data_IF_910334725797
#
_entry.id   IF_910334725797
#
_cell.length_a   1.000
_cell.length_b   1.000
_cell.length_c   1.000
_cell.angle_alpha   90.00
_cell.angle_beta   90.00
_cell.angle_gamma   90.00
#
_symmetry.space_group_name_H-M   'P 1'
#
loop_
_entity.id
_entity.type
_entity.pdbx_description
1 polymer ?
#
# COMPACT_ATOMS: atom_id res chain seq x y z
N UNK A 1 11.29 7.60 22.71
CA UNK A 1 11.41 8.46 21.50
C UNK A 1 9.92 8.91 21.18
N UNK A 2 9.24 8.31 20.22
CA UNK A 2 8.32 8.31 19.50
C UNK A 2 6.46 8.39 20.42
N UNK A 3 6.92 7.41 21.62
CA UNK A 3 5.79 7.51 22.58
C UNK A 3 5.93 9.10 23.50
N UNK A 4 7.07 9.45 23.80
CA UNK A 4 7.36 10.51 24.60
C UNK A 4 6.29 11.24 23.94
N UNK A 5 7.31 11.38 22.43
CA UNK A 5 6.58 13.09 21.48
C UNK A 5 5.35 12.90 21.18
N UNK A 6 4.77 11.61 21.38
CA UNK A 6 3.34 11.73 21.52
C UNK A 6 2.26 12.12 22.37
N UNK A 7 3.16 11.56 24.11
CA UNK A 7 2.94 12.13 24.86
C UNK A 7 2.83 13.69 25.22
N UNK A 8 3.74 14.27 24.70
CA UNK A 8 3.96 15.71 24.86
C UNK A 8 2.82 16.30 23.36
N UNK A 9 2.71 15.50 22.65
CA UNK A 9 1.51 16.26 21.24
C UNK A 9 0.02 16.35 22.17
N UNK A 10 -0.10 15.58 23.28
CA UNK A 10 -1.66 14.90 23.27
C UNK A 10 -1.15 16.18 24.87
N UNK A 11 -0.95 16.10 25.64
CA UNK A 11 -0.79 16.98 26.21
C UNK A 11 -0.71 18.76 26.15
N UNK A 12 -0.27 19.24 24.98
CA UNK A 12 -0.40 20.25 24.30
C UNK A 12 -2.04 20.36 23.61
N UNK A 13 -2.96 19.25 23.39
CA UNK A 13 -3.89 19.18 23.22
C UNK A 13 -3.97 19.30 20.92
N UNK A 14 -2.58 19.20 20.27
CA UNK A 14 -2.29 18.48 19.11
C UNK A 14 -2.81 17.21 18.22
N UNK A 15 -4.04 17.07 18.75
CA UNK A 15 -4.76 15.83 18.19
C UNK A 15 -4.52 14.99 16.95
N UNK A 16 -4.15 15.89 15.93
CA UNK A 16 -4.35 15.35 14.38
C UNK A 16 -2.40 15.37 14.57
N UNK A 17 -1.77 15.86 15.47
CA UNK A 17 -0.33 14.70 15.29
C UNK A 17 -0.18 13.68 16.24
N UNK A 18 -1.03 13.61 17.38
CA UNK A 18 -1.05 12.51 18.06
C UNK A 18 -1.07 11.11 16.56
N UNK A 19 -2.20 11.75 15.84
CA UNK A 19 -2.53 10.11 14.68
C UNK A 19 -1.43 10.41 14.12
N UNK A 20 -0.77 11.30 13.44
CA UNK A 20 0.56 11.31 12.39
C UNK A 20 1.73 10.25 13.43
N UNK A 21 1.82 10.19 14.77
CA UNK A 21 2.78 10.19 15.23
C UNK A 21 2.38 8.77 15.61
N UNK A 22 0.88 8.00 15.56
CA UNK A 22 0.98 6.56 15.63
C UNK A 22 1.49 6.09 14.55
N UNK A 23 1.29 6.73 13.43
CA UNK A 23 0.94 6.07 11.53
C UNK A 23 2.79 6.21 11.19
N UNK A 24 4.00 7.32 12.10
CA UNK A 24 5.21 7.09 11.95
C UNK A 24 5.74 6.02 12.76
N UNK A 25 5.56 5.55 14.04
CA UNK A 25 5.64 4.09 14.47
C UNK A 25 5.45 3.17 13.78
N UNK A 26 3.93 3.49 13.03
CA UNK A 26 3.34 2.08 12.33
C UNK A 26 4.63 1.58 11.20
N UNK A 27 5.24 2.92 10.19
CA UNK A 27 5.88 2.98 9.58
C UNK A 27 7.35 2.40 9.89
N UNK A 28 7.78 2.54 11.33
CA UNK A 28 8.91 2.56 12.00
C UNK A 28 8.69 0.41 11.60
N UNK A 29 7.35 0.21 12.06
CA UNK A 29 7.33 -1.27 12.28
C UNK A 29 7.20 -2.04 10.95
N UNK A 30 7.02 -1.20 10.14
CA UNK A 30 7.16 -1.55 8.35
C UNK A 30 8.36 -2.03 8.15
N UNK A 31 9.25 -1.43 8.08
CA UNK A 31 10.60 -1.22 7.78
C UNK A 31 11.17 -2.05 8.77
N UNK A 32 11.08 -2.48 10.01
CA UNK A 32 11.64 -3.65 10.63
C UNK A 32 11.25 -5.35 9.92
N UNK A 33 9.42 -4.76 9.95
CA UNK A 33 9.25 -6.20 9.09
C UNK A 33 9.45 -6.36 7.50
N UNK A 34 9.85 -5.28 6.95
CA UNK A 34 10.61 -5.16 5.47
C UNK A 34 11.45 -5.68 5.70
N UNK A 35 12.39 -5.20 6.46
CA UNK A 35 14.28 -5.63 6.83
C UNK A 35 14.34 -6.71 6.90
N UNK A 36 13.28 -8.01 7.59
CA UNK A 36 13.18 -9.03 8.40
C UNK A 36 13.12 -10.16 7.31
N UNK A 37 12.56 -9.60 6.10
CA UNK A 37 12.63 -10.63 4.80
C UNK A 37 13.81 -10.26 3.64
N UNK A 38 14.02 -9.32 3.84
CA UNK A 38 15.18 -8.49 2.94
C UNK A 38 16.71 -8.77 3.33
N UNK A 39 16.76 -8.53 4.33
CA UNK A 39 18.30 -8.79 5.17
C UNK A 39 19.19 -10.14 4.41
N UNK A 40 19.57 -10.32 4.47
CA UNK A 40 20.52 -11.66 3.82
C UNK A 40 21.29 -11.60 5.39
N UNK A 41 22.08 -10.70 5.89
CA UNK A 41 22.92 -11.32 7.03
C UNK A 41 22.15 -11.93 8.30
N UNK A 42 20.57 -11.83 8.64
CA UNK A 42 19.84 -12.67 10.04
C UNK A 42 19.68 -13.88 9.15
N UNK A 43 19.89 -14.22 10.18
CA UNK A 43 19.09 -16.06 10.39
C UNK A 43 18.25 -16.27 10.62
N UNK A 44 17.47 -16.97 10.33
CA UNK A 44 15.93 -17.35 10.17
C UNK A 44 15.16 -17.25 11.12
N UNK A 45 15.59 -17.35 12.98
CA UNK A 45 15.33 -17.10 14.12
C UNK A 45 15.40 -15.58 14.17
N UNK A 46 16.24 -15.03 13.42
CA UNK A 46 16.42 -13.64 13.85
C UNK A 46 15.30 -12.82 12.67
N UNK A 47 15.04 -13.37 11.82
CA UNK A 47 14.03 -12.60 10.59
C UNK A 47 12.78 -12.85 11.12
N UNK A 48 12.34 -14.00 12.27
CA UNK A 48 10.87 -14.39 12.58
C UNK A 48 10.57 -13.47 13.57
N UNK A 49 11.59 -13.51 14.60
CA UNK A 49 11.81 -12.38 15.76
C UNK A 49 11.13 -11.09 15.62
N UNK A 50 12.16 -10.47 14.10
CA UNK A 50 12.15 -9.26 14.04
C UNK A 50 10.91 -8.68 12.96
N UNK A 51 10.58 -9.27 12.16
CA UNK A 51 9.21 -9.54 11.68
C UNK A 51 7.84 -9.56 12.63
N UNK A 52 7.67 -10.46 13.68
CA UNK A 52 6.71 -10.57 14.54
C UNK A 52 7.06 -9.17 15.44
N UNK A 53 8.05 -8.04 15.62
CA UNK A 53 8.37 -7.08 16.67
C UNK A 53 7.62 -5.98 15.06
N UNK A 54 7.70 -6.21 14.24
CA UNK A 54 7.30 -5.36 13.35
C UNK A 54 5.82 -5.34 13.07
N UNK A 55 5.55 -7.03 12.98
CA UNK A 55 3.99 -6.49 13.15
C UNK A 55 3.05 -6.07 14.30
N UNK A 56 3.57 -6.47 15.14
CA UNK A 56 3.31 -6.26 17.07
C UNK A 56 3.41 -5.10 16.80
N UNK A 57 4.61 -3.96 16.33
CA UNK A 57 4.13 -2.50 16.56
C UNK A 57 3.16 -1.63 15.42
N UNK A 58 2.93 -2.69 14.26
CA UNK A 58 2.08 -1.99 13.19
C UNK A 58 0.76 -1.95 13.84
N UNK A 59 0.66 -3.57 14.25
CA UNK A 59 -0.89 -3.55 15.00
C UNK A 59 -1.61 -2.35 16.21
N UNK A 60 0.01 -2.16 16.99
CA UNK A 60 -0.28 -1.17 18.20
C UNK A 60 -0.96 -0.13 17.77
N UNK A 61 0.01 0.09 16.70
CA UNK A 61 0.09 1.58 15.88
C UNK A 61 -0.80 2.24 15.18
N UNK A 62 -1.60 0.91 14.35
CA UNK A 62 -2.70 1.16 14.04
C UNK A 62 -4.23 0.98 14.43
N UNK A 63 -4.15 0.31 15.25
CA UNK A 63 -5.36 0.32 16.46
C UNK A 63 -5.29 1.57 17.33
N UNK A 64 -4.22 1.91 18.05
CA UNK A 64 -4.40 2.81 18.68
C UNK A 64 -4.53 4.37 17.94
N UNK A 65 -3.55 4.86 16.86
CA UNK A 65 -4.41 5.49 15.65
C UNK A 65 -6.16 5.76 15.49
N UNK A 66 -6.47 4.14 15.59
CA UNK A 66 -8.01 4.27 15.17
C UNK A 66 -8.80 4.69 16.28
N UNK A 67 -8.43 4.22 17.27
CA UNK A 67 -8.77 4.50 18.78
C UNK A 67 -8.88 6.15 19.36
N UNK A 68 -7.74 6.98 19.11
CA UNK A 68 -7.58 8.06 19.16
C UNK A 68 -8.04 8.89 18.58
N UNK A 69 -8.48 8.47 16.92
CA UNK A 69 -9.45 9.45 16.25
C UNK A 69 -11.02 9.11 16.57
N UNK A 70 -11.28 8.07 16.90
CA UNK A 70 -12.87 8.20 17.90
C UNK A 70 -12.93 8.51 19.20
N UNK A 71 -11.81 8.26 20.35
CA UNK A 71 -12.04 9.28 21.48
C UNK A 71 -12.11 10.51 21.52
N UNK A 72 -11.35 11.56 20.60
CA UNK A 72 -11.15 12.67 20.26
C UNK A 72 -11.93 12.95 19.18
N UNK A 73 -12.39 12.69 18.45
CA UNK A 73 -13.51 12.77 17.49
C UNK A 73 -12.30 13.92 15.86
N UNK A 74 -11.35 13.05 15.74
CA UNK A 74 -11.11 13.95 14.63
C UNK A 74 -11.08 12.52 13.43
N UNK A 75 -11.66 12.80 12.93
CA UNK A 75 -12.89 12.05 12.01
C UNK A 75 -12.33 12.44 10.38
N UNK A 76 -11.76 13.57 10.58
CA UNK A 76 -11.18 14.11 9.55
C UNK A 76 -9.96 12.77 8.90
N UNK A 77 -9.09 12.24 9.40
CA UNK A 77 -8.51 11.31 9.70
C UNK A 77 -8.33 9.58 9.82
N UNK A 78 -10.16 9.36 9.81
CA UNK A 78 -10.64 7.84 10.04
C UNK A 78 -10.68 7.12 8.50
N UNK A 79 -10.59 8.12 7.28
CA UNK A 79 -10.52 7.84 6.32
C UNK A 79 -9.09 6.96 6.11
N UNK A 80 -7.96 7.62 6.25
CA UNK A 80 -6.53 7.26 6.64
C UNK A 80 -5.83 5.42 7.31
N UNK A 81 -7.00 6.03 8.75
CA UNK A 81 -6.73 4.95 9.58
C UNK A 81 -6.63 3.38 8.63
N UNK A 82 -7.97 3.70 7.98
CA UNK A 82 -8.57 1.87 7.83
C UNK A 82 -7.43 1.51 6.26
N UNK A 83 -6.36 2.23 5.80
CA UNK A 83 -5.22 2.11 5.10
C UNK A 83 -4.02 1.08 6.21
N UNK A 84 -4.04 1.65 7.29
CA UNK A 84 -3.15 0.52 8.07
C UNK A 84 -3.50 -0.04 9.12
N UNK A 85 -4.87 0.11 9.17
CA UNK A 85 -5.74 -1.37 9.52
C UNK A 85 -5.86 -2.50 8.47
N UNK A 86 -6.12 -2.50 7.36
CA UNK A 86 -6.55 -3.04 6.21
C UNK A 86 -4.67 -3.54 5.75
N UNK A 87 -4.01 -2.94 5.66
CA UNK A 87 -2.37 -3.60 5.63
C UNK A 87 -1.76 -4.15 6.98
N UNK A 88 -2.04 -4.30 7.70
CA UNK A 88 -1.40 -4.99 8.97
C UNK A 88 -2.47 -6.52 9.47
N UNK A 89 -3.78 -6.24 8.76
CA UNK A 89 -4.45 -7.40 9.10
C UNK A 89 -4.40 -8.15 7.37
N UNK A 90 -4.22 -7.68 6.36
CA UNK A 90 -3.51 -8.51 5.07
C UNK A 90 -2.45 -9.47 5.87
N UNK A 91 -1.47 -8.39 6.49
CA UNK A 91 0.12 -9.13 6.78
C UNK A 91 -0.02 -9.82 7.86
N UNK A 92 -1.33 -10.24 8.83
CA UNK A 92 -1.67 -11.22 9.85
C UNK A 92 -2.13 -12.54 8.89
N UNK A 93 -2.38 -12.06 8.00
CA UNK A 93 -2.83 -13.61 7.51
C UNK A 93 -4.53 -13.28 7.05
N UNK A 94 -5.12 -12.51 6.99
CA UNK A 94 -6.73 -12.54 7.08
C UNK A 94 -7.12 -11.29 6.05
N UNK A 95 -6.74 -11.90 4.92
CA UNK A 95 -7.09 -10.67 3.38
C UNK A 95 -8.56 -10.24 3.26
N UNK A 96 -9.27 -11.09 4.01
CA UNK A 96 -10.74 -11.15 4.13
C UNK A 96 -11.20 -10.12 4.84
N UNK A 97 -11.14 -10.30 6.16
CA UNK A 97 -10.88 -8.65 7.26
C UNK A 97 -10.14 -7.34 5.91
N UNK A 98 -9.22 -7.61 5.68
CA UNK A 98 -8.23 -6.27 5.27
C UNK A 98 -8.95 -5.90 4.31
N UNK A 99 -10.25 -6.38 3.12
CA UNK A 99 -11.10 -6.02 2.01
C UNK A 99 -11.86 -5.27 3.11
N UNK A 100 -12.37 -5.36 4.05
CA UNK A 100 -13.63 -5.05 4.74
C UNK A 100 -13.09 -3.26 4.72
N UNK A 101 -11.51 -3.43 5.61
CA UNK A 101 -11.18 -2.06 6.03
C UNK A 101 -10.83 -0.80 4.73
N UNK A 102 -10.01 -1.79 3.24
CA UNK A 102 -10.14 -1.14 2.45
C UNK A 102 -11.06 -0.50 2.08
N UNK A 103 -12.57 -1.52 1.99
CA UNK A 103 -14.17 -0.89 1.12
C UNK A 103 -14.40 0.38 2.06
N UNK A 104 -14.13 0.45 3.15
CA UNK A 104 -14.48 1.32 4.70
C UNK A 104 -13.88 2.86 4.06
N UNK A 105 -12.72 2.46 3.98
CA UNK A 105 -11.72 3.76 3.81
C UNK A 105 -11.87 4.28 2.26
N UNK A 106 -12.08 3.43 1.01
CA UNK A 106 -12.74 3.69 0.05
C UNK A 106 -13.69 4.58 -0.08
N UNK A 107 -14.70 3.95 0.80
CA UNK A 107 -16.44 4.70 0.78
C UNK A 107 -16.08 5.98 1.26
N UNK A 108 -15.31 6.44 2.52
CA UNK A 108 -15.13 7.71 2.81
C UNK A 108 -14.54 8.77 2.08
N UNK A 109 -13.18 8.12 1.62
CA UNK A 109 -12.40 8.83 0.62
C UNK A 109 -13.38 9.32 -0.88
N UNK A 110 -14.17 8.35 -1.20
CA UNK A 110 -15.11 8.72 -2.36
C UNK A 110 -16.13 9.97 -2.29
N UNK A 111 -16.42 10.03 -1.14
CA UNK A 111 -17.27 11.45 -0.74
C UNK A 111 -17.10 12.66 -0.33
N UNK A 112 -15.76 12.33 -0.69
CA UNK A 112 -14.33 13.70 -0.27
C UNK A 112 -14.77 14.95 -1.56
N UNK A 113 -15.38 16.12 -1.51
CA UNK A 113 -14.58 17.00 -2.49
C UNK A 113 -14.27 16.94 -3.30
N UNK A 114 -12.86 17.47 -2.64
CA UNK A 114 -11.37 17.34 -2.52
C UNK A 114 -10.60 16.07 -3.72
N UNK A 115 -10.68 16.35 -5.22
CA UNK A 115 -9.57 15.38 -5.84
C UNK A 115 -8.57 14.79 -4.69
N UNK A 116 -7.59 15.63 -4.30
CA UNK A 116 -6.71 15.43 -4.04
C UNK A 116 -6.68 14.54 -2.42
N UNK A 117 -7.88 14.18 -2.18
CA UNK A 117 -8.78 13.31 -0.82
C UNK A 117 -9.21 11.97 -1.73
N UNK A 118 -9.90 12.22 -2.81
CA UNK A 118 -10.68 10.64 -3.42
C UNK A 118 -9.14 9.84 -3.91
N UNK A 119 -8.67 10.60 -4.49
CA UNK A 119 -7.21 9.49 -4.72
C UNK A 119 -6.78 8.77 -3.94
N UNK A 120 -6.59 9.21 -2.79
CA UNK A 120 -5.97 7.98 -1.78
C UNK A 120 -7.25 6.68 -1.66
N UNK A 121 -8.54 6.95 -2.26
CA UNK A 121 -8.97 5.57 -2.63
C UNK A 121 -8.98 4.98 -3.86
N UNK A 122 -7.92 4.99 -4.49
CA UNK A 122 -7.19 4.54 -5.94
C UNK A 122 -6.28 3.75 -5.13
N UNK A 123 -5.45 4.37 -3.78
CA UNK A 123 -4.87 3.74 -3.52
C UNK A 123 -5.24 2.38 -2.50
N UNK A 124 -5.99 2.50 -1.90
CA UNK A 124 -6.85 1.31 -1.21
C UNK A 124 -7.84 0.65 -2.14
N UNK A 125 -7.96 0.74 -3.14
CA UNK A 125 -8.18 -0.35 -4.60
C UNK A 125 -7.08 -1.05 -4.84
N UNK A 126 -5.86 -0.25 -4.84
CA UNK A 126 -5.00 -1.33 -4.73
C UNK A 126 -4.47 -2.37 -4.07
N UNK A 127 -4.51 -2.21 -3.26
CA UNK A 127 -4.17 -2.85 -1.77
C UNK A 127 -5.81 -4.00 -1.58
N UNK A 128 -6.29 -3.46 -2.16
CA UNK A 128 -7.93 -4.45 -1.96
C UNK A 128 -8.15 -5.65 -3.12
N UNK A 129 -7.13 -4.89 -4.34
CA UNK A 129 -6.85 -6.15 -5.40
C UNK A 129 -6.15 -7.30 -4.92
N UNK A 130 -5.38 -6.32 -4.43
CA UNK A 130 -4.30 -8.06 -3.60
C UNK A 130 -4.35 -8.38 -2.86
N UNK A 131 -5.56 -7.97 -2.28
CA UNK A 131 -5.97 -8.96 -0.84
C UNK A 131 -7.27 -9.75 -1.46
N UNK A 132 -7.62 -9.49 -2.78
CA UNK A 132 -9.09 -10.48 -3.09
C UNK A 132 -7.89 -11.32 -3.79
N UNK A 133 -6.96 -11.02 -4.49
CA UNK A 133 -5.79 -12.29 -5.21
C UNK A 133 -5.47 -13.33 -3.72
N UNK A 134 -5.35 -12.37 -2.80
CA UNK A 134 -4.41 -13.46 -1.61
C UNK A 134 -5.99 -14.29 -1.39
N UNK A 135 -6.70 -14.21 -1.49
CA UNK A 135 -7.92 -14.93 -1.06
C UNK A 135 -8.37 -16.24 -2.14
N UNK A 136 -7.77 -16.15 -2.68
CA UNK A 136 -8.11 -16.88 -4.05
C UNK A 136 -9.01 -16.05 -5.44
N UNK A 137 -9.34 -15.20 -5.06
CA UNK A 137 -10.03 -14.24 -6.02
C UNK A 137 -9.60 -13.82 -7.05
N UNK A 138 -8.90 -14.49 -7.50
CA UNK A 138 -7.85 -13.41 -8.95
C UNK A 138 -8.28 -13.06 -9.91
N UNK A 139 -9.28 -13.32 -10.41
CA UNK A 139 -10.02 -12.39 -11.19
C UNK A 139 -10.30 -11.17 -10.96
N UNK A 140 -10.89 -11.62 -9.97
CA UNK A 140 -11.57 -10.18 -9.18
C UNK A 140 -10.20 -9.39 -9.00
N UNK A 141 -9.76 -9.93 -8.22
CA UNK A 141 -8.09 -9.07 -7.66
C UNK A 141 -7.64 -8.28 -9.57
N UNK A 142 -7.64 -8.94 -10.40
CA UNK A 142 -7.30 -8.54 -11.24
C UNK A 142 -8.05 -7.06 -12.30
N UNK A 143 -8.74 -7.71 -11.96
CA UNK A 143 -10.34 -6.99 -12.68
C UNK A 143 -10.62 -5.45 -11.94
N UNK A 144 -10.38 -5.75 -10.53
CA UNK A 144 -10.17 -4.46 -9.97
C UNK A 144 -8.90 -3.35 -10.06
N UNK A 145 -7.44 -4.33 -9.73
CA UNK A 145 -6.42 -3.30 -10.33
C UNK A 145 -6.60 -3.14 -12.06
N UNK A 146 -7.02 -3.53 -12.61
CA UNK A 146 -6.68 -2.95 -13.89
C UNK A 146 -8.06 -1.34 -13.90
N UNK A 147 -8.93 -1.71 -13.38
CA UNK A 147 -9.68 -0.62 -13.41
C UNK A 147 -9.55 0.65 -12.33
N UNK A 148 -8.39 0.33 -11.33
CA UNK A 148 -7.84 1.57 -10.39
C UNK A 148 -6.24 1.83 -11.64
N UNK A 149 -6.29 1.28 -11.90
CA UNK A 149 -4.71 1.66 -13.12
C UNK A 149 -5.70 2.35 -14.08
N UNK A 150 -6.54 2.15 -14.64
CA UNK A 150 -7.28 3.18 -15.48
C UNK A 150 -7.72 4.24 -14.94
N UNK A 151 -8.46 4.28 -13.98
CA UNK A 151 -8.74 5.89 -13.19
C UNK A 151 -7.85 6.91 -12.60
N UNK A 152 -6.41 6.22 -12.12
CA UNK A 152 -5.06 6.76 -12.25
C UNK A 152 -4.59 7.84 -13.53
N UNK A 153 -5.00 7.54 -14.78
CA UNK A 153 -5.22 8.12 -15.85
C UNK A 153 -6.20 8.85 -16.14
N UNK A 154 -7.37 8.44 -16.26
CA UNK A 154 -8.62 8.98 -16.97
C UNK A 154 -9.64 9.64 -15.60
N UNK A 155 -9.57 9.88 -14.54
CA UNK A 155 -10.44 10.83 -13.63
C UNK A 155 -9.28 12.12 -13.06
N UNK A 156 -10.06 12.88 -12.48
CA UNK A 156 -9.86 14.15 -11.83
C UNK A 156 -8.91 13.69 -10.53
N UNK A 157 -9.35 12.84 -9.79
CA UNK A 157 -8.42 12.50 -8.67
C UNK A 157 -6.83 11.81 -9.12
N UNK A 158 -7.04 11.33 -10.25
CA UNK A 158 -5.66 11.02 -10.96
C UNK A 158 -4.78 11.62 -11.36
N UNK A 159 -5.53 12.83 -11.96
CA UNK A 159 -4.68 13.56 -12.85
C UNK A 159 -4.04 14.86 -11.55
N UNK A 160 -5.50 15.07 -10.41
CA UNK A 160 -4.83 15.61 -9.68
C UNK A 160 -3.64 15.68 -8.66
N UNK A 161 -3.26 14.48 -8.63
CA UNK A 161 -2.47 14.05 -7.97
C UNK A 161 -1.19 14.06 -8.64
N UNK A 162 -1.08 13.53 -10.38
CA UNK A 162 -0.18 13.27 -11.23
C UNK A 162 0.68 15.04 -11.52
N UNK A 163 -0.48 15.88 -11.61
CA UNK A 163 -0.03 17.18 -11.44
C UNK A 163 0.71 17.69 -10.42
N UNK A 164 0.20 17.51 -9.42
CA UNK A 164 0.61 18.11 -7.98
C UNK A 164 2.25 17.32 -7.44
N UNK A 165 1.84 16.21 -7.47
CA UNK A 165 3.32 14.86 -7.12
C UNK A 165 3.30 13.66 -7.89
N UNK A 166 4.15 14.35 -8.85
CA UNK A 166 4.26 13.34 -9.95
C UNK A 166 4.98 11.90 -9.33
N UNK A 167 5.83 12.22 -8.82
CA UNK A 167 6.40 10.69 -7.90
C UNK A 167 5.68 9.81 -6.95
N UNK A 168 4.86 10.58 -6.24
CA UNK A 168 3.63 9.91 -5.51
C UNK A 168 2.51 9.09 -6.33
N UNK A 169 2.08 10.19 -7.19
CA UNK A 169 1.31 9.10 -8.26
C UNK A 169 2.00 7.80 -8.93
N UNK A 170 3.23 8.15 -9.46
CA UNK A 170 3.92 7.14 -9.97
C UNK A 170 4.07 5.75 -9.15
N UNK A 171 4.46 6.37 -7.87
CA UNK A 171 4.50 5.37 -6.87
C UNK A 171 3.68 4.64 -6.69
N UNK A 172 2.23 5.10 -6.70
CA UNK A 172 0.96 4.74 -6.03
C UNK A 172 0.57 3.76 -7.67
N UNK A 173 0.51 4.36 -8.43
CA UNK A 173 0.30 3.72 -9.90
C UNK A 173 0.91 2.44 -9.97
N UNK A 174 2.32 2.36 -10.18
CA UNK A 174 3.07 1.11 -10.03
C UNK A 174 2.93 0.01 -8.99
N UNK A 175 2.87 0.77 -7.46
CA UNK A 175 2.30 0.25 -6.59
C UNK A 175 1.17 -0.80 -6.66
N UNK A 176 0.54 -0.50 -7.03
CA UNK A 176 -1.23 -1.48 -7.47
C UNK A 176 -0.52 -2.27 -8.62
N UNK A 177 0.20 -2.19 -9.70
CA UNK A 177 0.55 -3.10 -10.65
C UNK A 177 1.55 -3.92 -9.87
N UNK A 178 2.73 -3.73 -9.06
CA UNK A 178 3.44 -4.82 -8.16
C UNK A 178 2.67 -5.73 -7.35
N UNK A 179 1.88 -5.08 -6.93
CA UNK A 179 0.77 -5.80 -6.01
C UNK A 179 0.05 -7.05 -6.02
N UNK A 180 -0.39 -6.69 -7.43
CA UNK A 180 -1.48 -7.83 -7.88
C UNK A 180 -0.41 -8.82 -8.81
N UNK A 181 0.52 -8.29 -9.35
CA UNK A 181 1.28 -9.44 -9.86
C UNK A 181 2.15 -10.60 -9.02
N UNK A 182 2.79 -10.16 -7.71
CA UNK A 182 3.12 -10.18 -6.85
C UNK A 182 2.15 -11.72 -6.41
N UNK A 183 0.78 -11.05 -5.62
CA UNK A 183 -0.26 -12.02 -5.27
C UNK A 183 -0.58 -13.47 -6.02
N UNK A 184 -0.78 -12.67 -7.53
CA UNK A 184 -1.11 -13.91 -8.27
C UNK A 184 -0.16 -14.77 -8.15
N UNK A 185 1.59 -14.54 -8.69
CA UNK A 185 2.84 -15.25 -8.78
C UNK A 185 2.76 -16.01 -7.62
N UNK A 186 2.52 -15.41 -6.28
CA UNK A 186 2.78 -16.50 -4.85
C UNK A 186 1.43 -17.43 -4.76
N UNK A 187 0.22 -16.77 -5.53
CA UNK A 187 -1.03 -17.99 -5.58
C UNK A 187 -0.77 -19.48 -6.56
N UNK A 188 0.21 -18.90 -8.02
CA UNK A 188 0.51 -19.71 -8.49
C UNK A 188 0.93 -20.86 -8.22
N UNK A 189 2.37 -20.28 -7.35
CA UNK A 189 3.27 -20.78 -6.94
C UNK A 189 2.93 -22.20 -5.53
N UNK A 190 1.87 -21.35 -5.25
CA UNK A 190 0.54 -22.35 -4.11
C UNK A 190 -0.21 -23.38 -5.19
N UNK A 191 -0.13 -23.49 -6.37
CA UNK A 191 -0.99 -24.35 -7.08
C UNK A 191 -1.70 -24.02 -7.72
N UNK A 192 -2.13 -22.45 -7.76
CA UNK A 192 -3.50 -21.98 -8.71
C UNK A 192 -3.09 -21.86 -10.30
N UNK A 193 -4.16 -22.39 -11.19
CA UNK A 193 -4.04 -21.94 -12.61
C UNK A 193 -4.02 -20.32 -12.91
N UNK A 194 -2.56 -20.31 -13.83
CA UNK A 194 -2.42 -19.44 -14.44
C UNK A 194 -2.64 -19.01 -15.84
N UNK A 195 -3.79 -18.64 -16.81
CA UNK A 195 -3.77 -18.85 -18.12
C UNK A 195 -3.25 -17.72 -19.05
N UNK A 196 -2.83 -17.93 -20.07
CA UNK A 196 -1.60 -17.16 -20.69
C UNK A 196 -2.34 -15.71 -21.05
N UNK A 197 -3.69 -15.48 -21.03
CA UNK A 197 -3.77 -13.89 -21.29
C UNK A 197 -3.78 -13.68 -19.87
N UNK A 198 -4.08 -13.89 -18.74
CA UNK A 198 -3.97 -13.20 -17.25
C UNK A 198 -2.75 -12.99 -17.66
N UNK A 199 -1.83 -13.96 -17.36
CA UNK A 199 0.20 -14.19 -17.54
C UNK A 199 0.55 -12.45 -18.61
N UNK A 200 -0.16 -12.43 -19.92
CA UNK A 200 0.27 -11.17 -20.72
C UNK A 200 -0.55 -10.25 -20.00
N UNK A 201 -1.63 -9.93 -19.35
CA UNK A 201 -2.44 -8.88 -18.78
C UNK A 201 -1.39 -8.41 -17.51
N UNK A 202 -0.76 -9.41 -16.52
CA UNK A 202 -0.27 -8.53 -15.82
C UNK A 202 1.17 -7.83 -16.25
N UNK A 203 1.80 -8.83 -17.15
CA UNK A 203 3.02 -8.37 -17.52
C UNK A 203 2.88 -6.69 -18.07
N UNK A 204 2.18 -6.87 -19.20
CA UNK A 204 1.24 -5.65 -19.54
C UNK A 204 1.37 -4.49 -18.33
N UNK A 205 0.43 -4.71 -17.57
CA UNK A 205 1.03 -3.42 -16.39
C UNK A 205 1.94 -3.53 -15.92
N UNK A 206 2.88 -4.42 -15.53
CA UNK A 206 4.05 -4.17 -15.10
C UNK A 206 4.98 -3.31 -16.13
N UNK A 207 4.90 -3.47 -17.91
CA UNK A 207 5.71 -2.54 -18.82
C UNK A 207 4.84 -1.26 -18.73
N UNK A 208 3.81 -0.52 -18.59
CA UNK A 208 3.40 0.22 -17.89
C UNK A 208 3.80 1.36 -16.46
N UNK A 209 3.69 0.41 -15.65
CA UNK A 209 4.64 0.55 -14.45
C UNK A 209 6.06 0.85 -14.61
N UNK A 210 6.67 0.47 -15.08
CA UNK A 210 8.40 1.04 -15.66
C UNK A 210 8.04 2.14 -16.67
N UNK A 211 7.36 2.06 -17.65
CA UNK A 211 7.22 3.48 -18.52
C UNK A 211 6.92 4.64 -17.74
N UNK A 212 6.59 4.47 -16.54
CA UNK A 212 6.08 6.00 -15.57
C UNK A 212 7.68 5.83 -14.29
N UNK A 213 8.08 5.41 -14.59
CA UNK A 213 9.85 5.31 -13.76
C UNK A 213 10.69 6.34 -14.31
N UNK A 214 10.22 7.75 -14.57
CA UNK A 214 10.94 8.60 -14.66
C UNK A 214 9.84 10.14 -14.87
N UNK A 215 10.78 11.25 -13.92
CA UNK A 215 10.11 12.31 -13.23
C UNK A 215 10.31 13.01 -14.92
N UNK A 216 9.33 13.75 -15.09
CA UNK A 216 9.19 14.81 -16.25
C UNK A 216 10.05 15.55 -15.70
N UNK A 217 10.60 16.34 -16.51
CA UNK A 217 12.14 17.67 -15.86
C UNK A 217 11.14 18.49 -15.48
N UNK A 218 9.82 19.10 -15.34
CA UNK A 218 9.17 20.29 -15.14
C UNK A 218 8.78 20.13 -13.65
N UNK A 219 8.61 18.63 -13.16
CA UNK A 219 8.31 18.07 -11.95
C UNK A 219 9.18 18.23 -10.73
N UNK A 220 8.90 19.53 -9.97
CA UNK A 220 9.68 18.78 -8.68
C UNK A 220 9.57 17.05 -7.74
N UNK A 221 11.03 16.48 -7.81
CA UNK A 221 10.69 15.53 -6.46
C UNK A 221 11.45 14.97 -5.14
N UNK A 222 10.79 15.02 -4.28
CA UNK A 222 11.53 15.16 -2.75
C UNK A 222 11.61 13.32 -2.68
N UNK A 223 11.15 12.16 -3.87
CA UNK A 223 11.92 11.10 -3.80
C UNK A 223 13.00 10.48 -4.23
N UNK A 224 13.10 9.41 -4.50
CA UNK A 224 14.51 8.48 -5.63
C UNK A 224 14.06 8.87 -6.89
N UNK A 225 14.73 9.87 -7.24
CA UNK A 225 14.29 10.02 -8.72
C UNK A 225 14.79 9.23 -9.86
N UNK A 226 16.02 7.95 -9.25
CA UNK A 226 16.01 7.12 -10.40
C UNK A 226 15.08 5.79 -10.60
N UNK A 227 14.11 5.67 -9.53
CA UNK A 227 13.13 4.17 -8.99
C UNK A 227 14.01 3.19 -9.31
N UNK A 228 15.11 3.04 -8.74
CA UNK A 228 15.77 2.05 -8.78
C UNK A 228 15.60 0.75 -8.09
N UNK A 229 14.79 1.06 -6.94
CA UNK A 229 14.41 0.17 -6.09
C UNK A 229 12.77 -0.41 -6.52
N UNK A 230 12.30 0.43 -7.32
CA UNK A 230 11.28 0.07 -8.44
C UNK A 230 11.30 -0.64 -9.53
N UNK A 231 12.15 -0.18 -10.17
CA UNK A 231 12.86 -0.95 -11.41
C UNK A 231 13.39 -2.44 -11.21
N UNK A 232 14.24 -2.53 -9.60
CA UNK A 232 14.34 -3.46 -9.66
C UNK A 232 12.83 -4.90 -8.93
N UNK A 233 12.06 -4.35 -8.62
CA UNK A 233 11.21 -4.87 -8.32
C UNK A 233 10.08 -5.45 -9.45
N UNK A 234 9.69 -4.36 -10.49
CA UNK A 234 9.41 -4.93 -11.80
C UNK A 234 10.23 -5.74 -12.18
N UNK A 235 11.33 -5.38 -12.34
CA UNK A 235 12.19 -6.64 -13.22
C UNK A 235 12.05 -8.13 -12.76
N UNK A 236 12.09 -8.27 -11.25
CA UNK A 236 12.01 -9.20 -10.77
C UNK A 236 10.44 -10.15 -10.62
N UNK A 237 9.82 -9.32 -11.08
CA UNK A 237 8.31 -9.91 -10.89
C UNK A 237 7.74 -10.45 -12.44
N UNK A 238 8.66 -9.12 -13.66
CA UNK A 238 8.50 -9.84 -14.74
C UNK A 238 9.16 -11.07 -15.27
N UNK A 239 10.42 -11.55 -14.57
CA UNK A 239 10.80 -12.86 -14.68
C UNK A 239 10.37 -13.79 -13.92
N UNK A 240 9.42 -13.56 -12.43
CA UNK A 240 8.73 -14.44 -12.10
C UNK A 240 7.61 -14.93 -12.85
N UNK A 241 6.85 -14.06 -13.38
CA UNK A 241 5.46 -14.47 -14.16
C UNK A 241 6.04 -15.22 -15.57
N UNK A 242 7.48 -15.32 -16.03
CA UNK A 242 7.66 -15.73 -17.12
C UNK A 242 7.91 -17.26 -17.24
N UNK A 243 8.12 -17.20 -16.14
CA UNK A 243 8.58 -18.78 -15.34
C UNK A 243 7.41 -19.48 -14.67
N UNK A 244 6.33 -18.76 -14.63
CA UNK A 244 5.41 -19.77 -13.91
C UNK A 244 4.11 -19.82 -15.22
#
# INVERSE_FOLDING_TARGET
>A
MIQEVREGAAGIGEKEAVVNLFWEEYLVGKHLFMRARDDKALDDGAKRSLARRGLELMKGAATGAQRYIEDHEVYSLQPRSYRFLGEVVMLSGKPDEAVEQFQRGMELFQRMDDPMQRVNALELAGFCAEALARMGKIEAGISLARKTLEKYDNTEEGEALRTRDYYTWAVWKLGCATKIASAVADRVEEGFSLDESTRRELLGMLDEADRITVIPEEQESWGDKSFQIRKDEINSLKGRLENL
#
